data_IF_319150830126
#
_entry.id   IF_319150830126
#
_cell.length_a   1.000
_cell.length_b   1.000
_cell.length_c   1.000
_cell.angle_alpha   90.00
_cell.angle_beta   90.00
_cell.angle_gamma   90.00
#
_symmetry.space_group_name_H-M   'P 1'
#
loop_
_entity.id
_entity.type
_entity.pdbx_description
1 polymer ?
2 water ?
#
# COMPACT_ATOMS: atom_id res chain seq x y z
CA UNK A 1 -2.38 1.32 -0.64
C UNK A 1 -1.67 2.35 -1.49
N UNK A 2 -1.93 2.11 -2.84
CA UNK A 2 -1.26 2.80 -3.92
C UNK A 2 -2.35 3.25 -4.89
N UNK A 3 -1.89 4.18 -5.83
CA UNK A 3 -2.78 4.64 -6.89
C UNK A 3 -3.34 3.45 -7.65
N UNK A 4 -4.73 3.37 -7.62
CA UNK A 4 -5.47 2.28 -8.33
C UNK A 4 -5.09 0.87 -7.92
N UNK A 5 -4.53 0.77 -6.64
CA UNK A 5 -4.30 -0.52 -6.01
C UNK A 5 -4.41 -0.39 -4.52
N UNK A 6 -5.72 -0.26 -4.14
CA UNK A 6 -6.03 -0.06 -2.74
C UNK A 6 -7.33 -0.80 -2.53
N UNK A 7 -7.19 -2.09 -1.96
CA UNK A 7 -8.41 -2.92 -1.80
C UNK A 7 -9.22 -2.50 -0.60
N UNK A 8 -8.67 -1.54 0.27
CA UNK A 8 -9.40 -1.09 1.41
C UNK A 8 -10.55 -0.19 1.08
N UNK A 9 -10.34 0.75 0.09
CA UNK A 9 -11.40 1.69 -0.19
C UNK A 9 -10.77 2.70 -1.12
N UNK A 10 -11.68 3.73 -1.46
CA UNK B 1 2.44 0.47 1.20
C UNK B 1 1.66 0.56 2.49
N UNK B 2 1.97 -0.55 3.31
CA UNK B 2 1.22 -0.79 4.56
C UNK B 2 2.26 -0.92 5.66
N UNK B 3 1.78 -0.82 6.95
CA UNK B 3 2.72 -0.87 8.06
C UNK B 3 3.38 -2.23 8.13
N UNK B 4 4.79 -2.19 8.11
CA UNK B 4 5.66 -3.38 8.04
C UNK B 4 5.37 -4.25 6.83
N UNK B 5 4.85 -3.56 5.71
CA UNK B 5 4.84 -4.19 4.42
C UNK B 5 4.77 -3.06 3.40
N UNK B 6 5.89 -2.23 3.39
CA UNK B 6 5.98 -1.14 2.43
C UNK B 6 7.30 -1.31 1.75
N UNK B 7 7.30 -1.96 0.51
CA UNK B 7 8.59 -2.29 -0.12
C UNK B 7 9.30 -1.10 -0.67
N UNK B 8 8.58 0.09 -0.75
CA UNK B 8 9.23 1.29 -1.31
C UNK B 8 10.17 1.98 -0.38
N UNK B 9 9.91 1.96 0.98
CA UNK B 9 10.74 2.76 1.85
C UNK B 9 10.31 2.49 3.27
N UNK B 10 11.23 3.00 4.17
#
# INVERSE_FOLDING_TARGET
XYIQNCPLGX
XYIQNCPLGX
#
